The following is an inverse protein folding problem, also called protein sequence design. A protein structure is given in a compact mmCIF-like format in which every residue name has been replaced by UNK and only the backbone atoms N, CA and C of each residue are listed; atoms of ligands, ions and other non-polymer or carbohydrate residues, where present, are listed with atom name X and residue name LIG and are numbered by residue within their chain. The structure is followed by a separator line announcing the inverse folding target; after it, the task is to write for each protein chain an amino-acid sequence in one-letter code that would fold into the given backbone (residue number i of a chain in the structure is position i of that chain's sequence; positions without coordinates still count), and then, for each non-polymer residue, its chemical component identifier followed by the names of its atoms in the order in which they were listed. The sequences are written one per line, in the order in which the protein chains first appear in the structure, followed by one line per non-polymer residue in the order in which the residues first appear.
data_IF_558528643619
#
_entry.id   IF_558528643619
#
_cell.length_a   1.000
_cell.length_b   1.000
_cell.length_c   1.000
_cell.angle_alpha   90.00
_cell.angle_beta   90.00
_cell.angle_gamma   90.00
#
_symmetry.space_group_name_H-M   'P 1'
#
loop_
_entity.id
_entity.type
_entity.pdbx_description
1 polymer ?
#
# COMPACT_ATOMS: atom_id res chain seq x y z
N UNK A 1 -26.83 7.52 -32.95
CA UNK A 1 -26.68 8.47 -31.56
C UNK A 1 -25.85 7.40 -31.10
N UNK A 2 -24.36 7.57 -30.82
CA UNK A 2 -23.43 6.69 -30.37
C UNK A 2 -23.63 6.72 -28.67
N UNK A 3 -24.44 5.98 -28.02
CA UNK A 3 -24.35 5.26 -26.42
C UNK A 3 -23.02 5.27 -26.38
N UNK A 4 -22.39 6.08 -25.06
CA UNK A 4 -21.58 5.74 -24.33
C UNK A 4 -22.03 4.55 -23.16
N UNK A 5 -21.19 3.50 -22.89
CA UNK A 5 -21.38 2.49 -21.93
C UNK A 5 -21.15 3.37 -20.64
N UNK A 6 -21.78 2.62 -19.34
CA UNK A 6 -21.49 3.66 -18.12
C UNK A 6 -19.82 3.43 -17.86
N UNK A 7 -19.20 2.49 -18.13
CA UNK A 7 -17.02 2.61 -17.92
C UNK A 7 -16.91 3.80 -18.95
N UNK A 8 -17.09 3.98 -20.13
CA UNK A 8 -16.75 4.57 -21.45
C UNK A 8 -16.85 5.97 -20.46
N UNK A 9 -18.11 6.05 -19.56
CA UNK A 9 -18.76 7.99 -19.58
C UNK A 9 -17.21 7.79 -18.12
N UNK A 10 -17.21 7.04 -17.24
CA UNK A 10 -16.28 7.47 -16.04
C UNK A 10 -14.65 7.16 -16.30
N UNK A 11 -14.17 6.46 -17.67
CA UNK A 11 -13.41 6.63 -18.13
C UNK A 11 -12.75 8.08 -18.86
N UNK A 12 -14.19 8.58 -19.66
CA UNK A 12 -13.91 9.97 -20.20
C UNK A 12 -13.13 11.19 -19.22
N UNK A 13 -14.44 10.93 -18.01
CA UNK A 13 -14.08 11.55 -16.79
C UNK A 13 -12.89 11.59 -16.33
N UNK A 14 -12.25 10.40 -15.91
CA UNK A 14 -10.93 10.10 -15.65
C UNK A 14 -9.62 10.78 -16.18
N UNK A 15 -9.87 10.52 -17.80
CA UNK A 15 -8.86 10.73 -18.89
C UNK A 15 -9.30 12.82 -18.60
N UNK A 16 -9.97 13.13 -18.25
CA UNK A 16 -9.98 14.52 -18.40
C UNK A 16 -9.40 15.30 -16.58
N UNK A 17 -9.32 14.69 -15.87
CA UNK A 17 -9.24 15.22 -14.58
C UNK A 17 -10.23 14.92 -13.47
N UNK A 18 -11.37 14.90 -14.23
CA UNK A 18 -13.16 15.47 -13.53
C UNK A 18 -12.95 14.06 -12.45
N UNK A 19 -12.46 13.49 -11.56
CA UNK A 19 -12.49 12.71 -10.77
C UNK A 19 -13.97 12.84 -9.73
N UNK A 20 -14.25 14.06 -8.88
CA UNK A 20 -15.22 14.04 -8.15
C UNK A 20 -16.49 13.62 -9.24
N UNK A 21 -16.84 14.28 -10.49
CA UNK A 21 -17.88 13.72 -11.30
C UNK A 21 -17.37 12.30 -11.51
N UNK A 22 -16.97 11.54 -12.13
CA UNK A 22 -16.10 10.03 -12.39
C UNK A 22 -16.75 9.18 -10.93
N UNK A 23 -16.23 9.72 -9.68
CA UNK A 23 -16.54 8.91 -8.49
C UNK A 23 -18.35 8.73 -8.25
N UNK A 24 -18.85 9.95 -8.35
CA UNK A 24 -20.13 10.27 -8.51
C UNK A 24 -21.14 9.36 -9.56
N UNK A 25 -20.63 9.25 -10.64
CA UNK A 25 -21.33 8.80 -11.66
C UNK A 25 -21.03 7.29 -11.21
N UNK A 26 -19.82 7.15 -11.11
CA UNK A 26 -19.55 5.33 -10.87
C UNK A 26 -20.27 4.95 -9.83
N UNK A 27 -20.38 5.56 -9.02
CA UNK A 27 -21.12 4.75 -7.21
C UNK A 27 -22.49 5.36 -7.82
N UNK A 28 -22.97 5.90 -8.66
CA UNK A 28 -24.44 6.15 -9.26
C UNK A 28 -25.01 4.82 -10.22
N UNK A 29 -24.40 4.67 -10.63
CA UNK A 29 -24.75 3.49 -11.90
C UNK A 29 -23.85 1.96 -11.39
N UNK A 30 -23.10 2.12 -10.28
CA UNK A 30 -22.98 0.63 -9.62
C UNK A 30 -21.17 0.31 -10.43
N UNK A 31 -20.59 1.09 -10.97
CA UNK A 31 -19.52 0.74 -12.05
C UNK A 31 -18.10 0.70 -11.02
N UNK A 32 -17.83 -0.67 -11.53
CA UNK A 32 -16.57 -0.88 -10.95
C UNK A 32 -15.60 0.42 -10.99
N UNK A 33 -14.79 0.85 -9.39
CA UNK A 33 -13.64 1.96 -9.46
C UNK A 33 -12.35 1.50 -9.89
N UNK A 34 -12.04 0.36 -10.69
CA UNK A 34 -10.58 -0.20 -10.30
C UNK A 34 -9.84 0.80 -11.65
N UNK A 35 -10.29 0.91 -12.90
CA UNK A 35 -9.90 1.83 -13.23
C UNK A 35 -9.15 3.40 -12.67
N UNK A 36 -10.48 3.86 -11.85
CA UNK A 36 -10.54 5.15 -11.26
C UNK A 36 -9.42 5.21 -10.23
N UNK A 37 -8.97 3.98 -9.80
CA UNK A 37 -8.35 4.30 -8.62
C UNK A 37 -6.76 3.65 -8.93
N UNK A 38 -6.65 3.38 -9.73
CA UNK A 38 -5.13 3.04 -10.22
C UNK A 38 -5.30 4.13 -11.35
N UNK A 39 -5.98 5.19 -11.72
CA UNK A 39 -5.28 6.36 -12.59
C UNK A 39 -5.14 7.27 -11.45
N UNK A 40 -5.64 7.11 -10.25
CA UNK A 40 -5.74 8.46 -9.32
C UNK A 40 -4.11 8.11 -8.69
N UNK A 41 -3.73 6.90 -7.98
CA UNK A 41 -2.62 6.38 -7.78
C UNK A 41 -1.79 6.39 -8.41
N UNK A 42 -1.93 6.74 -9.77
CA UNK A 42 -0.74 6.87 -11.11
C UNK A 42 -0.42 8.17 -10.84
N UNK A 43 -1.41 8.90 -11.14
CA UNK A 43 -1.80 10.66 -11.02
C UNK A 43 -1.15 11.13 -9.78
N UNK A 44 -0.94 10.76 -8.34
CA UNK A 44 -0.58 10.83 -7.47
C UNK A 44 0.83 10.51 -7.60
N UNK A 45 1.96 9.38 -8.35
CA UNK A 45 3.19 9.59 -8.04
C UNK A 45 3.54 10.30 -8.96
N UNK A 46 3.26 10.16 -10.26
CA UNK A 46 3.13 11.76 -11.34
C UNK A 46 3.54 13.32 -10.22
N UNK A 47 2.47 13.54 -9.66
CA UNK A 47 2.31 14.72 -8.43
C UNK A 47 3.62 14.59 -7.91
N UNK A 48 4.16 13.33 -7.28
CA UNK A 48 5.14 13.28 -6.06
C UNK A 48 6.78 13.40 -6.54
N UNK A 49 6.37 13.20 -7.75
CA UNK A 49 8.21 13.20 -8.72
C UNK A 49 8.03 14.83 -9.76
N UNK A 50 7.01 15.48 -9.79
CA UNK A 50 7.44 17.16 -10.25
C UNK A 50 7.41 17.68 -8.56
N UNK A 51 8.84 17.64 -8.48
CA UNK A 51 9.11 18.41 -7.12
C UNK A 51 8.75 19.87 -6.98
N UNK A 52 8.31 20.07 -5.53
CA UNK A 52 7.99 21.23 -5.10
C UNK A 52 7.54 22.09 -5.60
N UNK A 53 8.77 22.67 -6.30
CA UNK A 53 8.82 24.15 -6.85
C UNK A 53 8.15 24.63 -7.88
N UNK A 54 6.77 23.58 -8.49
CA UNK A 54 5.87 24.26 -9.78
C UNK A 54 4.25 24.32 -8.67
N UNK A 55 4.41 25.66 -8.70
CA UNK A 55 2.92 25.39 -8.15
C UNK A 55 1.65 25.34 -8.94
N UNK A 56 1.99 26.06 -10.33
CA UNK A 56 0.90 25.70 -11.52
C UNK A 56 1.12 24.31 -12.42
N UNK A 57 0.62 23.02 -11.95
CA UNK A 57 0.58 21.89 -12.64
C UNK A 57 -0.41 21.62 -12.86
N UNK A 58 -0.97 21.93 -14.55
CA UNK A 58 -2.21 21.12 -14.97
C UNK A 58 -2.79 19.82 -14.37
N UNK A 59 -1.89 18.97 -14.52
CA UNK A 59 -2.20 17.74 -13.75
C UNK A 59 -2.86 17.64 -12.22
N UNK A 60 -2.70 18.68 -11.39
CA UNK A 60 -2.86 19.34 -10.38
C UNK A 60 -4.36 19.87 -10.29
N UNK A 61 -4.93 20.15 -11.32
CA UNK A 61 -5.90 21.21 -11.64
C UNK A 61 -7.06 20.41 -10.24
N UNK A 62 -7.38 19.56 -10.56
CA UNK A 62 -8.42 18.48 -9.80
C UNK A 62 -8.54 19.04 -8.68
N UNK A 63 -7.39 18.85 -7.73
CA UNK A 63 -7.20 19.40 -6.35
C UNK A 63 -7.70 20.67 -5.67
N UNK A 64 -7.18 21.64 -6.90
CA UNK A 64 -7.90 22.93 -6.71
C UNK A 64 -9.54 23.15 -6.39
N UNK A 65 -10.12 22.55 -7.50
CA UNK A 65 -11.19 22.96 -7.64
C UNK A 65 -12.76 21.72 -6.65
N UNK A 66 -11.70 20.47 -6.32
CA UNK A 66 -12.40 20.11 -5.41
C UNK A 66 -12.82 19.75 -4.18
N UNK A 67 -14.11 19.56 -3.94
CA UNK A 67 -14.54 19.95 -2.53
C UNK A 67 -13.38 19.20 -1.29
N UNK A 68 -12.95 18.27 -1.38
CA UNK A 68 -11.86 17.17 -0.12
C UNK A 68 -10.72 17.97 -0.31
N UNK A 69 -10.20 18.89 -1.50
CA UNK A 69 -9.05 19.58 -1.48
C UNK A 69 -9.19 21.20 -1.57
N UNK A 70 -9.65 21.35 -1.90
CA UNK A 70 -9.84 23.02 -2.39
C UNK A 70 -9.82 24.16 -1.20
N UNK A 71 -10.34 23.17 -0.02
CA UNK A 71 -9.98 24.56 1.42
C UNK A 71 -8.08 24.01 2.14
N UNK A 72 -7.50 23.20 1.58
CA UNK A 72 -6.13 22.34 2.31
C UNK A 72 -5.09 23.20 1.55
N UNK A 73 -4.21 23.07 2.61
CA UNK A 73 -2.70 23.59 2.34
C UNK A 73 -1.99 22.65 2.09
N UNK A 74 -0.72 22.73 1.27
CA UNK A 74 0.26 21.50 1.11
C UNK A 74 0.62 21.49 -0.46
N UNK A 75 1.89 20.81 -0.36
CA UNK A 75 2.00 20.39 -2.12
C UNK A 75 0.62 19.20 -2.77
N UNK A 76 0.79 19.51 -4.11
CA UNK A 76 -0.26 18.38 -5.03
C UNK A 76 0.19 16.91 -4.34
N UNK A 77 1.34 16.77 -4.69
CA UNK A 77 1.59 15.50 -4.20
C UNK A 77 0.91 15.33 -2.54
N UNK A 78 1.08 15.95 -1.11
CA UNK A 78 0.21 15.80 -0.19
C UNK A 78 -1.69 15.95 -0.08
N UNK A 79 -1.92 16.98 -1.44
CA UNK A 79 -2.93 17.18 -1.31
C UNK A 79 -4.20 15.82 -2.54
N UNK A 80 -3.30 14.91 -3.31
CA UNK A 80 -3.29 14.26 -3.71
C UNK A 80 -3.20 12.77 -3.09
N UNK A 81 -2.41 12.92 -2.17
CA UNK A 81 -2.70 11.51 -0.49
C UNK A 81 -3.72 11.56 0.17
N UNK A 82 -4.20 12.71 0.40
CA UNK A 82 -5.54 13.27 1.29
C UNK A 82 -6.71 12.64 0.02
N UNK A 83 -6.80 12.88 -1.06
CA UNK A 83 -7.75 13.34 -2.31
C UNK A 83 -8.00 11.26 -1.95
N UNK A 84 -7.00 10.98 -2.07
CA UNK A 84 -7.20 8.99 -2.59
C UNK A 84 -7.52 8.66 -1.21
N UNK A 85 -6.87 8.87 -0.41
CA UNK A 85 -7.66 8.35 1.41
C UNK A 85 -9.00 8.29 1.32
N UNK A 86 -9.75 9.66 0.95
CA UNK A 86 -10.98 10.09 1.67
C UNK A 86 -11.56 9.40 0.80
N UNK A 87 -11.35 9.09 -0.71
CA UNK A 87 -11.91 8.20 -2.04
C UNK A 87 -11.91 7.08 -1.60
N UNK A 88 -10.74 6.29 -0.60
CA UNK A 88 -11.17 4.84 -0.14
C UNK A 88 -11.60 4.91 0.49
N UNK A 89 -11.78 5.44 1.81
CA UNK A 89 -13.10 5.79 2.67
C UNK A 89 -14.44 5.83 2.52
N UNK A 90 -14.51 6.31 1.52
CA UNK A 90 -16.09 6.64 0.56
C UNK A 90 -16.38 5.19 0.57
N UNK A 91 -15.40 4.91 -0.77
CA UNK A 91 -15.84 3.52 -1.77
C UNK A 91 -15.20 2.08 -1.27
N UNK A 92 -14.52 2.05 -0.75
CA UNK A 92 -14.05 0.69 -0.03
C UNK A 92 -14.01 0.18 1.46
N UNK A 93 -14.58 -1.07 0.99
CA UNK A 93 -14.88 -1.79 1.92
C UNK A 93 -14.67 -3.00 2.27
N UNK A 94 -15.64 -3.61 3.31
CA UNK A 94 -15.58 -5.17 3.23
C UNK A 94 -16.88 -5.94 1.98
N UNK A 95 -17.56 -4.73 1.28
CA UNK A 95 -18.27 -4.84 0.57
C UNK A 95 -17.60 -5.09 -1.21
N UNK A 96 -16.76 -4.61 -0.97
CA UNK A 96 -15.82 -4.12 -2.53
C UNK A 96 -14.25 -5.29 -2.03
N UNK A 97 -14.78 -6.10 -0.46
CA UNK A 97 -13.22 -6.96 -0.42
C UNK A 97 -11.94 -6.05 -0.40
N UNK A 98 -12.16 -4.75 0.14
CA UNK A 98 -11.35 -3.82 -0.29
C UNK A 98 -10.09 -4.12 -1.52
N UNK A 99 -10.55 -4.48 -2.81
CA UNK A 99 -9.53 -4.16 -3.86
C UNK A 99 -9.33 -2.95 -4.40
N UNK A 100 -9.95 -2.09 -4.08
CA UNK A 100 -9.59 -0.41 -4.23
C UNK A 100 -7.95 -0.08 -3.74
N UNK A 101 -8.42 -0.56 -2.21
CA UNK A 101 -7.14 -0.34 -1.80
C UNK A 101 -6.06 -0.99 -2.29
N UNK A 102 -5.97 -2.05 -2.21
CA UNK A 102 -5.30 -3.11 -2.85
C UNK A 102 -4.86 -2.98 -4.27
N UNK A 103 -6.05 -2.46 -4.92
CA UNK A 103 -5.22 -2.04 -6.57
C UNK A 103 -4.67 -0.23 -6.54
N UNK A 104 -4.72 0.26 -5.65
CA UNK A 104 -3.84 1.78 -4.90
C UNK A 104 -2.32 1.30 -4.59
N UNK A 105 -2.67 -0.01 -3.58
CA UNK A 105 -1.00 -0.74 -2.82
C UNK A 105 -0.56 -1.20 -4.36
N UNK A 106 -0.83 -2.13 -4.91
CA UNK A 106 0.10 -2.44 -6.38
C UNK A 106 0.60 -1.59 -6.90
N UNK A 107 -0.25 -0.52 -7.86
CA UNK A 107 0.13 0.74 -8.63
C UNK A 107 1.40 1.29 -7.64
N UNK A 108 0.85 1.62 -6.39
CA UNK A 108 1.86 2.29 -5.86
C UNK A 108 3.48 1.50 -5.98
N UNK A 109 3.80 0.13 -5.03
CA UNK A 109 4.19 -0.96 -5.22
C UNK A 109 5.14 -0.87 -6.76
N UNK A 110 4.24 -1.23 -7.93
CA UNK A 110 4.84 -1.15 -9.32
C UNK A 110 5.77 0.41 -9.54
N UNK A 111 5.05 1.59 -9.25
CA UNK A 111 5.93 3.02 -9.65
C UNK A 111 7.05 3.04 -8.10
N UNK A 112 7.30 1.90 -7.66
CA UNK A 112 8.91 1.76 -7.09
C UNK A 112 10.02 2.57 -7.58
N UNK A 113 10.11 3.13 -8.89
CA UNK A 113 11.33 3.82 -9.54
C UNK A 113 12.06 4.74 -8.65
N UNK A 114 11.90 5.47 -7.67
CA UNK A 114 12.78 6.38 -7.57
C UNK A 114 12.42 6.46 -5.17
N UNK A 115 12.63 4.72 -4.82
CA UNK A 115 13.03 5.01 -4.07
C UNK A 115 14.01 5.83 -3.57
N UNK A 116 15.32 5.92 -3.82
CA UNK A 116 16.45 6.34 -3.81
C UNK A 116 16.45 8.10 -3.75
N UNK A 117 15.40 8.60 -4.61
CA UNK A 117 15.17 9.92 -4.49
C UNK A 117 13.91 10.27 -3.20
N UNK A 118 14.01 9.15 -2.03
CA UNK A 118 12.98 9.38 -1.04
C UNK A 118 11.56 9.04 -1.43
N UNK A 119 11.28 8.35 -2.06
CA UNK A 119 9.56 7.65 -2.38
C UNK A 119 9.87 6.45 -1.14
N UNK A 120 8.47 6.84 -0.28
CA UNK A 120 8.12 5.74 0.63
C UNK A 120 6.63 5.91 0.71
N UNK A 121 6.56 4.08 0.84
CA UNK A 121 4.96 3.99 0.87
C UNK A 121 4.29 4.59 1.74
N UNK A 122 2.90 5.31 2.03
CA UNK A 122 1.87 6.51 2.24
C UNK A 122 1.91 5.54 3.87
N UNK A 123 2.29 6.52 4.87
CA UNK A 123 2.44 5.99 6.68
C UNK A 123 1.31 4.81 6.54
N UNK A 124 -0.11 5.96 6.34
CA UNK A 124 -1.53 5.41 6.53
C UNK A 124 -2.09 4.71 5.54
N UNK A 125 -1.60 4.06 4.22
CA UNK A 125 -1.70 2.74 3.63
C UNK A 125 -1.21 1.66 4.35
N UNK A 126 -0.04 1.58 4.85
CA UNK A 126 0.95 0.80 5.12
C UNK A 126 0.19 0.59 6.43
N UNK A 127 -0.32 1.22 7.50
CA UNK A 127 -0.73 1.00 8.71
C UNK A 127 -2.30 0.20 8.71
N UNK A 128 -2.86 0.59 7.66
CA UNK A 128 -4.02 0.66 7.52
C UNK A 128 -4.34 -1.56 6.76
N UNK A 129 -3.26 -1.26 6.24
CA UNK A 129 -3.16 -2.72 5.87
C UNK A 129 -2.14 -3.53 6.28
N UNK A 130 -1.49 -3.51 6.87
CA UNK A 130 -0.96 -4.23 8.14
C UNK A 130 -1.66 -4.48 9.27
N UNK A 131 -2.90 -3.79 9.50
CA UNK A 131 -3.86 -4.44 10.61
C UNK A 131 -4.43 -4.83 9.72
N UNK A 132 -4.88 -5.04 8.63
CA UNK A 132 -5.95 -5.85 7.89
C UNK A 132 -5.54 -6.90 7.73
N UNK A 133 -4.46 -6.87 7.02
CA UNK A 133 -3.80 -8.08 6.36
C UNK A 133 -2.64 -8.29 5.97
N UNK A 134 -1.71 -8.46 7.02
CA UNK A 134 -0.29 -7.68 7.25
C UNK A 134 0.27 -8.92 6.67
N UNK A 135 -0.40 -10.60 5.82
CA UNK A 135 0.42 -11.34 5.06
C UNK A 135 0.34 -10.97 3.64
N UNK A 136 -0.45 -10.62 3.30
CA UNK A 136 -0.90 -9.79 2.01
C UNK A 136 -0.10 -8.78 1.79
N UNK A 137 0.16 -7.99 2.47
CA UNK A 137 0.96 -6.41 3.01
C UNK A 137 2.45 -7.16 2.48
N UNK A 138 2.71 -7.70 3.11
CA UNK A 138 4.67 -8.11 2.95
C UNK A 138 4.66 -8.88 1.76
N UNK A 139 3.64 -9.63 1.19
CA UNK A 139 3.52 -10.66 0.15
C UNK A 139 3.73 -9.50 -1.33
N UNK A 140 3.11 -8.74 -0.81
CA UNK A 140 2.94 -7.67 -2.20
C UNK A 140 4.19 -6.78 -2.38
N UNK A 141 4.73 -6.46 -1.01
CA UNK A 141 6.13 -6.26 -0.79
C UNK A 141 7.28 -7.05 -1.66
N UNK A 142 7.28 -7.96 -1.11
CA UNK A 142 8.29 -8.80 -1.82
C UNK A 142 7.74 -9.37 -3.29
N UNK A 143 7.03 -9.25 -4.13
CA UNK A 143 6.24 -9.28 -5.14
C UNK A 143 6.96 -8.52 -5.62
N UNK A 144 6.93 -6.82 -5.59
CA UNK A 144 7.29 -5.83 -5.89
C UNK A 144 9.25 -5.48 -6.00
N UNK A 145 9.84 -6.43 -5.02
CA UNK A 145 10.98 -6.06 -5.03
C UNK A 145 11.73 -5.04 -3.56
N UNK A 146 10.60 -4.68 -2.67
CA UNK A 146 10.51 -4.09 -1.15
C UNK A 146 11.07 -4.90 -0.74
N UNK A 147 12.02 -5.44 -0.07
CA UNK A 147 13.04 -6.26 0.33
C UNK A 147 13.20 -5.85 1.90
N UNK A 148 13.37 -4.46 2.03
CA UNK A 148 13.87 -3.90 3.03
C UNK A 148 12.71 -3.19 3.81
N UNK A 149 11.85 -2.88 3.41
CA UNK A 149 10.82 -2.69 3.73
C UNK A 149 10.06 -3.70 4.23
N UNK A 150 10.17 -4.91 3.71
CA UNK A 150 8.90 -6.17 3.87
C UNK A 150 9.55 -6.84 4.94
N UNK A 151 11.54 -6.96 5.11
CA UNK A 151 11.57 -6.97 6.23
C UNK A 151 10.84 -6.39 7.10
N UNK A 152 11.25 -4.45 7.43
CA UNK A 152 10.76 -3.54 8.66
C UNK A 152 9.49 -4.37 9.62
N UNK A 153 8.62 -4.48 8.48
CA UNK A 153 7.14 -4.85 8.80
C UNK A 153 7.35 -6.09 8.76
N UNK A 154 7.69 -7.28 8.54
CA UNK A 154 7.42 -8.53 9.00
C UNK A 154 8.39 -8.46 10.89
N UNK A 155 9.20 -7.82 10.90
CA UNK A 155 9.59 -7.74 12.02
C UNK A 155 8.67 -6.88 13.18
N UNK A 156 8.14 -6.04 12.46
CA UNK A 156 7.16 -5.12 13.20
C UNK A 156 5.60 -6.33 13.81
N UNK A 157 5.38 -6.98 12.97
CA UNK A 157 4.32 -7.80 12.21
C UNK A 157 4.66 -9.26 14.23
N UNK A 158 6.10 -9.41 13.93
CA UNK A 158 6.59 -10.51 15.17
C UNK A 158 6.49 -9.88 16.44
N UNK A 159 6.65 -8.67 16.63
CA UNK A 159 7.23 -7.70 17.60
C UNK A 159 5.28 -7.72 18.31
N UNK A 160 4.61 -7.34 17.27
CA UNK A 160 3.26 -7.19 17.71
C UNK A 160 2.64 -8.53 18.06
N UNK A 161 2.63 -9.56 17.48
CA UNK A 161 2.32 -10.57 18.24
C UNK A 161 2.58 -11.51 19.46
N UNK A 162 1.33 -11.94 20.06
CA UNK A 162 1.43 -12.19 21.61
C UNK A 162 2.77 -13.07 21.84
N UNK A 163 3.64 -12.73 22.38
CA UNK A 163 5.32 -13.90 22.65
C UNK A 163 4.79 -15.42 23.33
N UNK A 164 5.48 -16.03 22.93
CA UNK A 164 5.19 -17.62 22.72
C UNK A 164 4.87 -17.99 24.59
N UNK A 165 5.62 -17.27 25.62
CA UNK A 165 5.79 -17.72 26.71
C UNK A 165 4.12 -16.95 27.72
N UNK A 166 3.59 -16.29 26.61
CA UNK A 166 2.27 -15.47 27.12
C UNK A 166 1.42 -16.73 26.83
N UNK A 167 1.23 -17.28 25.46
CA UNK A 167 0.31 -18.23 25.07
C UNK A 167 0.06 -19.14 25.86
N UNK A 168 -1.60 -19.40 25.94
CA UNK A 168 -2.09 -20.80 26.78
C UNK A 168 -1.56 -21.76 26.34
N UNK A 169 -1.18 -22.68 27.24
CA UNK A 169 -1.16 -24.47 26.90
C UNK A 169 -2.02 -24.96 25.57
N UNK A 170 -1.34 -25.11 24.51
CA UNK A 170 -2.10 -26.21 23.45
C UNK A 170 -2.67 -25.18 22.55
N UNK A 171 -2.39 -23.70 22.77
CA UNK A 171 -3.09 -22.78 21.81
C UNK A 171 -1.57 -22.30 21.24
N UNK A 172 -0.66 -23.21 20.82
CA UNK A 172 0.63 -22.88 19.87
C UNK A 172 0.12 -22.60 18.81
N UNK A 173 -0.87 -23.12 17.85
CA UNK A 173 -1.74 -22.63 16.55
C UNK A 173 -2.55 -21.55 16.61
N UNK A 174 -2.36 -21.06 17.67
CA UNK A 174 -3.88 -19.82 17.35
C UNK A 174 -3.04 -18.36 17.03
N UNK A 175 -1.85 -18.41 17.12
CA UNK A 175 -1.13 -17.07 16.44
C UNK A 175 -0.73 -17.26 14.96
N UNK A 176 -1.33 -16.27 14.19
CA UNK A 176 -1.13 -16.29 12.76
C UNK A 176 -0.37 -15.42 12.58
N UNK A 177 1.17 -15.95 12.28
CA UNK A 177 2.25 -15.89 11.57
C UNK A 177 2.87 -16.56 10.60
N UNK A 178 2.57 -15.38 9.38
CA UNK A 178 2.73 -16.43 7.92
C UNK A 178 4.27 -16.79 7.69
N UNK A 179 4.74 -17.78 8.55
CA UNK A 179 6.13 -18.55 8.58
C UNK A 179 6.73 -18.61 7.17
N UNK A 180 5.96 -19.27 5.80
CA UNK A 180 6.29 -19.67 5.07
C UNK A 180 6.30 -18.35 3.71
N UNK A 181 5.98 -17.22 4.57
CA UNK A 181 6.18 -15.97 3.56
C UNK A 181 7.23 -15.14 4.24
N UNK A 182 7.77 -15.51 5.84
CA UNK A 182 8.88 -14.74 6.47
C UNK A 182 9.93 -15.87 5.92
N UNK A 183 10.21 -17.50 5.37
CA UNK A 183 11.14 -17.70 5.08
C UNK A 183 11.36 -17.68 3.51
N UNK A 184 10.28 -17.19 2.55
CA UNK A 184 10.72 -16.72 1.10
C UNK A 184 10.80 -15.04 1.30
N UNK A 185 10.51 -14.45 2.06
CA UNK A 185 11.53 -13.22 2.33
C UNK A 185 12.72 -13.37 2.79
N UNK A 186 13.28 -13.67 3.60
CA UNK A 186 14.10 -14.53 4.73
C UNK A 186 15.64 -15.04 2.93
N UNK A 187 14.75 -15.94 2.01
CA UNK A 187 15.80 -16.73 0.57
C UNK A 187 15.88 -15.27 -0.42
N UNK A 188 14.46 -14.36 -0.50
CA UNK A 188 15.10 -13.20 -1.53
C UNK A 188 16.29 -12.20 -0.80
N UNK A 189 15.86 -11.37 0.54
CA UNK A 189 16.91 -10.85 1.06
C UNK A 189 18.25 -11.37 1.44
N UNK A 190 18.27 -12.56 1.63
CA UNK A 190 19.79 -13.25 1.62
C UNK A 190 20.10 -13.40 -0.38
N UNK A 191 19.64 -13.06 -0.84
CA UNK A 191 20.14 -12.92 -2.39
C UNK A 191 20.35 -11.31 -2.77
N UNK A 192 19.84 -10.40 -2.17
CA UNK A 192 19.22 -9.30 -2.90
C UNK A 192 21.13 -8.95 -1.53
N UNK A 193 21.28 -9.36 -0.54
CA UNK A 193 22.33 -8.83 0.63
C UNK A 193 23.64 -9.60 0.48
N UNK A 194 24.14 -10.54 -0.49
CA UNK A 194 24.69 -11.25 -1.10
C UNK A 194 25.33 -10.03 -2.39
N UNK A 195 24.66 -9.14 -3.04
CA UNK A 195 24.85 -7.84 -3.87
C UNK A 195 25.64 -7.00 -2.87
N UNK A 196 25.57 -7.07 -1.85
CA UNK A 196 26.80 -6.04 -1.41
C UNK A 196 25.52 -5.05 -0.41
N UNK A 197 24.58 -5.19 0.21
CA UNK A 197 23.75 -4.22 1.08
C UNK A 197 23.61 -4.68 2.49
N UNK A 198 24.67 -4.60 3.52
CA UNK A 198 24.81 -4.71 4.77
C UNK A 198 23.65 -4.64 5.18
N UNK A 199 22.72 -3.17 4.83
CA UNK A 199 21.65 -3.21 6.07
C UNK A 199 20.81 -3.89 5.90
N UNK A 200 20.58 -4.73 4.65
CA UNK A 200 19.68 -6.10 4.84
C UNK A 200 19.92 -7.15 5.26
N UNK A 201 21.04 -7.70 4.70
CA UNK A 201 21.96 -8.28 5.86
C UNK A 201 22.15 -8.23 7.66
N UNK A 202 22.05 -7.06 8.03
CA UNK A 202 21.42 -6.92 9.26
C UNK A 202 20.21 -7.31 9.47
N UNK A 203 19.04 -6.53 8.51
CA UNK A 203 17.86 -7.42 9.09
C UNK A 203 16.94 -8.36 9.01
N UNK A 204 18.02 -9.14 7.90
CA UNK A 204 18.01 -11.18 7.56
C UNK A 204 18.51 -11.77 9.33
N UNK A 205 19.29 -11.51 9.55
CA UNK A 205 19.99 -11.82 10.47
C UNK A 205 18.97 -11.89 11.88
N UNK A 206 18.34 -10.16 12.22
CA UNK A 206 17.50 -9.84 13.24
C UNK A 206 16.35 -10.65 13.26
N UNK A 207 15.77 -10.72 11.92
CA UNK A 207 14.99 -11.35 11.87
C UNK A 207 14.99 -13.27 12.13
N UNK A 208 16.04 -13.56 11.52
CA UNK A 208 16.06 -14.75 11.80
C UNK A 208 15.73 -15.65 13.35
N UNK A 209 16.72 -14.40 14.34
CA UNK A 209 16.88 -14.86 15.45
C UNK A 209 15.36 -14.67 16.13
N UNK A 210 14.57 -13.55 15.27
CA UNK A 210 13.44 -13.50 16.59
C UNK A 210 12.66 -14.15 15.95
N UNK A 211 12.07 -14.94 14.96
CA UNK A 211 11.75 -16.45 14.10
C UNK A 211 12.45 -17.52 14.62
N UNK A 212 13.57 -17.92 15.26
CA UNK A 212 14.32 -18.53 15.87
C UNK A 212 13.63 -19.19 17.31
N UNK A 213 13.84 -17.92 18.30
CA UNK A 213 13.44 -17.08 19.42
C UNK A 213 11.76 -17.79 19.54
N UNK A 214 11.13 -17.67 18.17
CA UNK A 214 9.74 -17.45 18.72
C UNK A 214 9.43 -19.27 18.66
N UNK A 215 9.88 -19.92 17.50
CA UNK A 215 9.79 -21.15 17.34
C UNK A 215 10.14 -21.97 18.78
N UNK A 216 11.30 -22.20 18.83
CA UNK A 216 11.86 -22.46 20.27
C UNK A 216 10.66 -22.18 21.45
N UNK A 217 10.26 -21.03 21.46
CA UNK A 217 9.36 -20.85 22.03
C UNK A 217 7.82 -21.86 22.66
N UNK A 218 7.45 -21.46 21.30
CA UNK A 218 6.27 -22.73 20.71
C UNK A 218 6.53 -24.23 21.37
N UNK A 219 8.03 -24.87 21.10
CA UNK A 219 7.98 -25.93 21.26
C UNK A 219 8.04 -26.55 22.39
N UNK A 220 8.55 -24.94 23.61
CA UNK A 220 8.07 -25.19 25.07
C UNK A 220 7.04 -24.90 25.52
N UNK A 221 5.86 -24.79 25.04
CA UNK A 221 4.67 -24.96 25.22
C UNK A 221 3.74 -26.18 25.63
#
# INVERSE_FOLDING_TARGET
MVSLSPQETIDIFVQRGMYDDAQTAASSLQVDMTGFFTNLATRWVELWRLQENTTDVPAAAFLQTSPVTSRLQGSPAALASHYIRVALQRHDSSKTNYIYSEIVADTLFELNNDINQGWVMPAWLVQSEMQRNPEGWIGRALKWGWISEALDWTLELLRQATPPGLLPKGQSLTTFIPYNLIDRLIAAAEEDASEGDEAIGRKVEMLKEEVSKRIKGLHSL
#
